data_IF_438442381810
#
_entry.id   IF_438442381810
#
_cell.length_a   1.000
_cell.length_b   1.000
_cell.length_c   1.000
_cell.angle_alpha   90.00
_cell.angle_beta   90.00
_cell.angle_gamma   90.00
#
_symmetry.space_group_name_H-M   'P 1'
#
loop_
_entity.id
_entity.type
_entity.pdbx_description
1 polymer ?
#
# COMPACT_ATOMS: atom_id res chain seq x y z
N UNK A 1 8.32 3.55 -5.17
CA UNK A 1 7.20 3.79 -5.96
C UNK A 1 7.37 2.41 -6.83
N UNK A 2 6.11 1.83 -7.03
CA UNK A 2 5.62 1.50 -8.03
C UNK A 2 5.05 1.91 -9.20
N UNK A 3 5.70 2.01 -9.84
CA UNK A 3 5.42 2.67 -11.71
C UNK A 3 5.70 4.31 -11.61
N UNK A 4 5.09 5.43 -11.80
CA UNK A 4 5.11 6.70 -11.61
C UNK A 4 4.18 7.41 -11.55
N UNK A 5 3.86 8.30 -11.22
CA UNK A 5 3.16 9.29 -10.99
C UNK A 5 2.57 10.25 -12.35
N UNK A 6 3.31 10.10 -13.19
CA UNK A 6 2.94 10.16 -15.03
C UNK A 6 2.74 9.11 -15.99
N UNK A 7 2.79 7.64 -14.96
CA UNK A 7 2.44 6.96 -16.14
C UNK A 7 0.93 7.10 -16.71
N UNK A 8 0.71 6.49 -18.19
CA UNK A 8 -0.13 6.99 -18.84
C UNK A 8 -0.97 4.95 -18.69
N UNK A 9 -2.08 4.74 -18.78
CA UNK A 9 -2.52 3.72 -19.17
C UNK A 9 -2.21 3.37 -20.21
N UNK A 10 -2.45 1.92 -20.81
CA UNK A 10 -2.29 0.75 -19.46
C UNK A 10 -0.82 1.09 -18.64
N UNK A 11 -1.04 0.30 -17.25
CA UNK A 11 0.21 0.23 -16.66
C UNK A 11 -0.09 -0.65 -16.01
N UNK A 12 1.43 -1.08 -15.07
CA UNK A 12 0.85 -2.45 -14.13
C UNK A 12 2.33 -1.64 -12.70
N UNK A 13 0.97 -0.92 -12.10
CA UNK A 13 1.38 -0.80 -10.59
C UNK A 13 1.37 -1.51 -9.61
N UNK A 14 1.46 -2.86 -9.75
CA UNK A 14 1.57 -3.82 -8.82
C UNK A 14 2.88 -4.22 -8.96
N UNK A 15 3.36 -4.82 -10.42
CA UNK A 15 4.94 -4.96 -10.53
C UNK A 15 5.59 -6.01 -9.90
N UNK A 16 4.88 -7.08 -10.05
CA UNK A 16 4.96 -8.69 -9.47
C UNK A 16 6.58 -9.06 -9.28
N UNK A 17 7.24 -8.31 -10.70
CA UNK A 17 8.42 -8.47 -11.09
C UNK A 17 9.41 -7.80 -10.79
N UNK A 18 9.42 -6.71 -9.80
CA UNK A 18 10.16 -5.63 -9.49
C UNK A 18 10.72 -5.34 -10.50
N UNK A 19 10.33 -4.71 -11.94
CA UNK A 19 10.71 -4.05 -12.63
C UNK A 19 10.68 -2.62 -12.98
N UNK A 20 9.08 -2.38 -12.38
CA UNK A 20 8.87 -1.00 -12.60
C UNK A 20 8.84 -0.37 -11.35
N UNK A 21 9.87 -0.73 -10.33
CA UNK A 21 10.11 0.43 -9.31
C UNK A 21 10.88 1.32 -9.76
N UNK A 22 10.60 2.51 -9.16
CA UNK A 22 11.00 4.08 -9.28
C UNK A 22 11.26 4.43 -7.67
N UNK A 23 12.55 4.14 -7.30
CA UNK A 23 13.04 4.77 -6.33
C UNK A 23 12.97 6.38 -5.80
N UNK A 24 12.16 6.71 -4.77
CA UNK A 24 11.83 8.22 -4.74
C UNK A 24 12.01 8.75 -3.56
N UNK A 25 12.74 9.75 -3.14
CA UNK A 25 13.11 10.59 -1.90
C UNK A 25 12.05 10.67 -1.26
N UNK A 26 11.54 10.29 -0.24
CA UNK A 26 10.52 10.34 0.84
C UNK A 26 10.21 9.52 1.76
N UNK A 27 9.63 9.71 3.39
CA UNK A 27 9.07 9.24 3.93
C UNK A 27 7.56 9.17 4.28
N UNK A 28 7.54 8.06 5.07
CA UNK A 28 6.10 7.62 5.90
C UNK A 28 6.24 8.12 7.84
N UNK A 29 4.82 8.27 7.65
CA UNK A 29 4.70 8.31 9.20
C UNK A 29 3.22 8.01 9.29
N UNK A 30 3.59 7.42 10.68
CA UNK A 30 1.63 6.57 10.93
C UNK A 30 1.78 6.65 12.40
N UNK A 31 1.31 7.50 13.24
CA UNK A 31 0.50 8.16 14.16
C UNK A 31 -1.15 7.55 14.60
N UNK A 32 -1.35 6.40 14.92
CA UNK A 32 -2.59 6.25 14.65
C UNK A 32 -3.02 5.36 16.55
N UNK A 33 -4.22 5.25 16.77
CA UNK A 33 -5.07 4.71 18.18
C UNK A 33 -5.74 3.96 16.95
N UNK A 34 -5.50 2.14 17.39
CA UNK A 34 -6.55 1.34 16.76
C UNK A 34 -7.40 1.23 17.87
N UNK A 35 -7.89 1.46 18.64
CA UNK A 35 -8.84 1.28 19.64
C UNK A 35 -9.78 2.34 19.67
N UNK A 36 -9.23 3.73 19.17
CA UNK A 36 -10.20 4.53 18.57
C UNK A 36 -10.57 4.91 17.51
N UNK A 37 -9.86 3.86 16.66
CA UNK A 37 -9.78 4.38 14.89
C UNK A 37 -9.44 5.82 14.77
N UNK A 38 -8.13 6.36 14.93
CA UNK A 38 -8.29 7.82 14.92
C UNK A 38 -6.63 7.93 14.99
N UNK A 39 -6.21 8.68 14.47
CA UNK A 39 -4.89 8.92 13.76
C UNK A 39 -4.62 9.61 12.56
N UNK A 40 -3.51 10.14 11.96
CA UNK A 40 -2.82 10.03 10.58
C UNK A 40 -1.69 9.11 9.78
N UNK A 41 -1.78 9.06 9.00
CA UNK A 41 -0.93 8.65 7.90
C UNK A 41 -0.70 9.39 6.94
N UNK A 42 0.74 10.34 7.31
CA UNK A 42 1.02 11.12 6.68
C UNK A 42 2.63 11.05 5.38
N UNK A 43 2.42 10.82 4.74
CA UNK A 43 3.67 10.67 3.13
C UNK A 43 4.32 11.88 2.74
N UNK A 44 4.91 12.07 2.58
CA UNK A 44 5.64 12.94 1.38
C UNK A 44 7.02 12.00 0.92
N UNK A 45 7.04 12.92 -0.32
CA UNK A 45 7.73 12.10 -1.43
C UNK A 45 7.93 13.29 -2.66
N UNK A 46 9.58 12.92 -2.95
CA UNK A 46 9.67 13.87 -4.37
C UNK A 46 9.80 12.94 -5.43
N UNK A 47 9.05 13.03 -7.16
CA UNK A 47 9.87 12.36 -8.55
C UNK A 47 9.81 13.57 -9.12
N UNK A 48 11.12 13.68 -9.54
CA UNK A 48 11.63 14.40 -10.42
C UNK A 48 11.79 15.79 -9.51
N UNK A 49 10.83 16.73 -10.13
CA UNK A 49 10.69 18.26 -9.71
C UNK A 49 9.53 18.46 -8.68
N UNK A 50 8.59 17.42 -9.11
CA UNK A 50 7.13 17.50 -8.05
C UNK A 50 7.56 16.86 -6.46
N UNK A 51 6.98 17.59 -5.83
CA UNK A 51 6.80 17.16 -4.51
C UNK A 51 5.36 16.45 -3.98
N UNK A 52 5.21 15.34 -3.68
CA UNK A 52 3.67 14.48 -3.19
C UNK A 52 3.87 14.87 -1.71
N UNK A 53 2.34 15.23 -1.13
CA UNK A 53 2.20 14.80 0.03
C UNK A 53 0.48 13.60 0.06
N UNK A 54 0.67 13.05 0.67
CA UNK A 54 -0.36 12.30 1.05
C UNK A 54 -1.10 12.58 2.91
N UNK A 55 -2.48 13.05 2.89
CA UNK A 55 -2.60 12.75 4.13
C UNK A 55 -3.82 12.10 3.65
N UNK A 56 -3.84 11.13 4.92
CA UNK A 56 -4.87 9.59 5.23
C UNK A 56 -4.40 9.96 6.76
N UNK A 57 -6.44 10.47 6.98
CA UNK A 57 -6.61 11.10 8.60
C UNK A 57 -8.00 10.02 8.80
N UNK A 58 -9.01 9.72 7.45
CA UNK A 58 -10.49 9.36 7.70
C UNK A 58 -10.28 8.04 7.40
N UNK A 59 -9.98 7.25 8.45
CA UNK A 59 -10.47 5.77 8.81
C UNK A 59 -11.56 5.39 8.95
N UNK A 60 -12.07 4.24 7.79
CA UNK A 60 -13.60 3.66 8.13
C UNK A 60 -13.49 2.91 7.77
N UNK A 61 -14.05 1.55 8.21
CA UNK A 61 -13.84 -0.09 8.14
C UNK A 61 -15.42 -0.44 7.00
N UNK A 62 -15.31 -1.00 6.14
CA UNK A 62 -16.62 -1.86 5.27
C UNK A 62 -16.37 -3.04 5.73
N UNK A 63 -15.93 -3.89 5.90
CA UNK A 63 -15.90 -4.97 6.19
C UNK A 63 -15.39 -5.34 7.86
N UNK A 64 -16.00 -6.95 8.66
CA UNK A 64 -15.60 -6.76 9.58
C UNK A 64 -14.07 -7.25 10.40
N UNK A 65 -12.95 -7.55 9.14
CA UNK A 65 -12.24 -7.72 9.86
C UNK A 65 -11.21 -6.51 9.70
N UNK A 66 -11.87 -5.10 9.33
CA UNK A 66 -10.87 -3.84 9.38
C UNK A 66 -11.67 -3.32 10.42
N UNK A 67 -11.96 -3.73 11.91
CA UNK A 67 -12.40 -3.49 13.00
C UNK A 67 -12.69 -2.00 13.41
N UNK A 68 -13.38 -0.93 12.16
CA UNK A 68 -13.69 -0.21 12.07
C UNK A 68 -12.99 1.29 10.88
N UNK A 69 -11.93 0.76 10.64
CA UNK A 69 -11.09 1.44 10.12
C UNK A 69 -9.55 1.05 10.11
N UNK A 70 -9.40 0.52 11.66
CA UNK A 70 -7.82 0.40 12.07
C UNK A 70 -7.83 -1.16 12.38
N UNK A 71 -7.10 -1.71 12.17
CA UNK A 71 -6.65 -3.19 12.52
C UNK A 71 -5.75 -2.78 13.02
N UNK A 72 -5.03 -4.63 13.82
CA UNK A 72 -3.74 -5.48 14.27
C UNK A 72 -3.99 -6.63 13.99
N UNK A 73 -3.02 -7.52 13.63
CA UNK A 73 -3.08 -8.85 13.84
C UNK A 73 -4.10 -9.53 12.40
N UNK A 74 -3.96 -9.28 11.66
CA UNK A 74 -5.20 -9.76 10.41
C UNK A 74 -4.56 -10.29 9.40
N UNK A 75 -5.16 -11.12 8.73
CA UNK A 75 -4.22 -11.94 7.53
C UNK A 75 -5.43 -11.33 6.54
N UNK A 76 -4.60 -10.72 4.95
CA UNK A 76 -5.44 -10.00 4.29
C UNK A 76 -4.98 -11.12 2.77
N UNK A 77 -5.37 -10.86 2.01
CA UNK A 77 -5.14 -11.21 0.66
C UNK A 77 -4.98 -12.44 0.48
N UNK A 78 -4.33 -13.53 -0.69
CA UNK A 78 -4.54 -14.41 -0.87
C UNK A 78 -5.63 -15.49 -0.89
N UNK A 79 -5.62 -16.18 0.12
CA UNK A 79 -6.71 -17.58 0.67
C UNK A 79 -7.12 -16.73 1.87
N UNK A 80 -7.31 -15.80 2.57
CA UNK A 80 -7.48 -15.47 3.38
C UNK A 80 -8.75 -15.28 3.92
N UNK A 81 -9.55 -14.96 2.72
CA UNK A 81 -11.10 -14.33 2.76
C UNK A 81 -11.31 -12.89 3.16
N UNK A 82 -10.01 -12.12 3.34
CA UNK A 82 -10.23 -10.62 3.46
C UNK A 82 -9.32 -10.05 2.50
N UNK A 83 -9.90 -8.24 1.82
CA UNK A 83 -9.31 -7.89 0.76
C UNK A 83 -9.28 -8.75 -0.18
N UNK A 84 -8.89 -8.04 -1.65
CA UNK A 84 -8.62 -8.08 -2.62
C UNK A 84 -7.53 -9.23 -2.68
N UNK A 85 -7.24 -10.06 -3.91
CA UNK A 85 -6.29 -11.67 -3.75
C UNK A 85 -5.54 -10.91 -4.67
N UNK A 86 -4.33 -9.63 -5.00
CA UNK A 86 -3.68 -9.57 -5.91
C UNK A 86 -2.34 -9.74 -4.79
N UNK A 87 -2.27 -9.57 -3.49
CA UNK A 87 -0.80 -10.53 -2.82
C UNK A 87 -1.00 -11.54 -2.13
N UNK A 88 0.15 -12.49 -2.06
CA UNK A 88 0.19 -13.91 -0.89
C UNK A 88 -0.67 -13.28 0.11
N UNK A 89 -0.85 -14.48 0.77
CA UNK A 89 -1.76 -14.47 2.18
C UNK A 89 -0.45 -13.71 2.79
N UNK A 90 -0.84 -13.13 3.30
CA UNK A 90 0.29 -11.60 4.26
C UNK A 90 -0.64 -11.49 5.76
N UNK A 91 0.28 -11.93 6.87
CA UNK A 91 -0.08 -10.85 8.35
C UNK A 91 0.49 -10.13 8.38
N UNK A 92 -1.06 -8.61 8.05
CA UNK A 92 -0.58 -7.49 8.78
C UNK A 92 -0.55 -7.12 10.17
N UNK A 93 0.68 -6.66 10.58
CA UNK A 93 1.06 -6.50 12.06
C UNK A 93 0.27 -4.92 12.80
N UNK A 94 -0.17 -3.99 11.35
CA UNK A 94 -1.15 -3.24 11.69
C UNK A 94 -1.94 -2.54 10.06
N UNK A 95 -2.88 -2.45 10.07
CA UNK A 95 -3.49 -1.91 8.67
C UNK A 95 -4.27 -1.05 9.36
N UNK A 96 -4.63 0.10 8.07
CA UNK A 96 -6.14 1.11 8.42
C UNK A 96 -6.27 1.24 6.71
N UNK A 97 -8.18 1.49 6.73
CA UNK A 97 -8.73 1.67 5.45
C UNK A 97 -9.35 2.79 5.36
N UNK A 98 -9.70 3.97 4.96
CA UNK A 98 -10.69 4.81 4.72
C UNK A 98 -10.35 5.78 3.52
N UNK A 99 -9.91 7.21 3.86
CA UNK A 99 -9.76 8.17 2.91
C UNK A 99 -8.72 8.70 2.81
N UNK A 100 -8.13 9.11 2.01
CA UNK A 100 -6.71 9.90 1.47
C UNK A 100 -7.32 11.16 0.92
N UNK A 101 -6.22 12.18 0.77
CA UNK A 101 -6.06 13.52 0.05
C UNK A 101 -4.69 13.67 -0.11
N UNK A 102 -4.93 13.51 -1.61
CA UNK A 102 -3.31 13.37 -2.16
C UNK A 102 -3.23 15.18 -2.93
N UNK A 103 -1.60 15.43 -2.68
CA UNK A 103 -1.34 16.91 -2.61
C UNK A 103 -0.12 16.73 -3.93
N UNK A 104 0.27 17.58 -5.14
CA UNK A 104 1.05 17.94 -6.06
C UNK A 104 1.65 19.76 -5.58
N UNK A 105 2.75 19.60 -5.28
CA UNK A 105 3.35 21.15 -4.98
C UNK A 105 2.85 21.63 -4.29
N UNK A 106 2.10 21.43 -3.24
CA UNK A 106 1.20 22.17 -2.05
C UNK A 106 -0.60 22.10 -2.97
N UNK A 107 -0.70 21.72 -4.26
CA UNK A 107 -2.15 21.67 -4.67
C UNK A 107 -2.77 20.95 -4.07
N UNK A 108 -4.35 21.12 -4.09
CA UNK A 108 -4.58 19.42 -4.07
C UNK A 108 -4.99 18.74 -5.35
N UNK A 109 -4.53 17.22 -5.52
CA UNK A 109 -4.31 16.64 -6.19
C UNK A 109 -5.72 15.63 -6.58
N UNK A 110 -5.32 14.96 -5.83
CA UNK A 110 -6.83 13.72 -5.00
C UNK A 110 -7.42 14.02 -4.12
N UNK A 111 -8.65 13.79 -4.09
CA UNK A 111 -9.66 14.43 -2.98
C UNK A 111 -10.78 13.51 -2.26
N UNK A 112 -10.57 12.70 -1.19
CA UNK A 112 -11.08 12.12 -0.76
C UNK A 112 -11.44 10.56 -1.51
N UNK A 113 -9.80 10.09 -1.92
CA UNK A 113 -9.84 8.85 -2.88
C UNK A 113 -9.56 7.38 -1.61
N UNK A 114 -9.97 6.63 -1.89
CA UNK A 114 -9.40 5.27 -1.05
C UNK A 114 -8.41 5.38 -0.69
N UNK A 115 -8.41 4.71 0.64
CA UNK A 115 -6.59 4.62 1.25
C UNK A 115 -6.46 3.42 1.46
N UNK A 116 -5.20 2.74 1.49
CA UNK A 116 -4.84 1.29 2.50
C UNK A 116 -3.79 1.47 2.93
N UNK A 117 -3.17 1.48 4.26
CA UNK A 117 -1.92 0.91 4.54
C UNK A 117 -1.90 -0.04 5.16
N UNK A 118 -0.56 -0.93 4.95
CA UNK A 118 -0.52 -2.31 5.57
C UNK A 118 1.06 -1.91 5.89
N UNK A 119 1.50 -2.25 7.36
CA UNK A 119 2.10 -2.91 8.02
C UNK A 119 2.66 -4.43 8.14
N UNK A 120 3.77 -5.07 7.33
CA UNK A 120 3.16 -6.59 7.04
C UNK A 120 4.37 -6.99 6.94
N UNK A 121 4.21 -8.37 6.98
CA UNK A 121 5.45 -9.31 6.31
C UNK A 121 5.53 -9.15 5.14
N UNK A 122 7.24 -9.21 4.81
CA UNK A 122 7.82 -8.89 3.79
C UNK A 122 7.13 -9.97 2.29
N UNK A 123 6.54 -9.46 1.30
CA UNK A 123 6.08 -10.41 0.11
C UNK A 123 7.30 -9.94 -1.13
N UNK A 124 7.76 -8.90 -0.58
CA UNK A 124 8.70 -8.51 -1.91
C UNK A 124 10.33 -9.66 -1.60
N UNK A 125 10.94 -9.83 -2.78
CA UNK A 125 12.38 -9.99 -2.40
C UNK A 125 12.80 -9.14 -2.25
N UNK A 126 13.77 -9.05 -1.32
CA UNK A 126 14.65 -8.37 -0.80
C UNK A 126 15.76 -7.85 -1.79
N UNK A 127 16.59 -8.77 -2.60
CA UNK A 127 17.08 -8.20 -3.84
C UNK A 127 16.56 -8.32 -5.47
N UNK A 128 16.13 -8.83 -5.71
CA UNK A 128 14.72 -8.76 -7.27
C UNK A 128 13.80 -7.96 -7.08
N UNK A 129 13.12 -7.78 -5.80
CA UNK A 129 11.97 -6.94 -5.49
C UNK A 129 10.71 -7.57 -6.35
N UNK A 130 10.78 -8.76 -6.19
CA UNK A 130 9.84 -9.54 -7.47
C UNK A 130 8.38 -10.02 -6.05
N UNK A 131 7.54 -10.20 -6.44
CA UNK A 131 6.38 -10.33 -5.61
C UNK A 131 5.57 -11.90 -6.36
N UNK A 132 6.01 -13.14 -5.63
CA UNK A 132 6.08 -14.46 -5.89
C UNK A 132 4.87 -14.92 -5.97
N UNK A 133 4.05 -14.68 -6.63
CA UNK A 133 1.80 -14.68 -6.37
C UNK A 133 1.41 -14.60 -7.95
N UNK A 134 0.79 -15.49 -8.05
CA UNK A 134 0.25 -16.71 -7.01
C UNK A 134 0.81 -17.76 -7.03
N UNK A 135 2.34 -18.23 -7.42
CA UNK A 135 3.42 -18.84 -7.43
C UNK A 135 3.89 -18.63 -5.64
N UNK A 136 3.71 -20.06 -5.01
CA UNK A 136 4.11 -19.45 -3.62
C UNK A 136 5.57 -19.85 -3.49
N UNK A 137 6.35 -18.84 -2.83
CA UNK A 137 7.64 -19.04 -2.68
C UNK A 137 8.14 -19.48 -0.96
N UNK A 138 9.36 -20.35 -1.68
CA UNK A 138 9.55 -21.63 -0.98
C UNK A 138 10.26 -20.72 0.11
N UNK A 139 10.24 -20.19 0.99
CA UNK A 139 10.99 -19.45 1.91
C UNK A 139 10.69 -20.81 3.00
N UNK A 140 11.75 -20.86 4.06
CA UNK A 140 11.14 -21.29 5.50
C UNK A 140 10.25 -20.64 6.21
N UNK A 141 9.57 -19.42 5.88
CA UNK A 141 8.19 -19.24 6.56
C UNK A 141 7.01 -18.87 5.81
N UNK A 142 6.92 -19.56 4.23
CA UNK A 142 6.03 -19.41 3.64
C UNK A 142 5.81 -18.47 2.60
N UNK A 143 4.92 -18.15 2.05
CA UNK A 143 4.54 -17.17 0.45
C UNK A 143 5.09 -15.83 1.00
N UNK A 144 5.09 -15.42 1.93
CA UNK A 144 5.76 -14.02 3.02
C UNK A 144 7.00 -14.75 3.52
N UNK A 145 8.23 -13.40 3.83
CA UNK A 145 9.24 -13.67 4.72
C UNK A 145 8.72 -13.09 6.20
N UNK A 146 8.30 -13.64 7.09
CA UNK A 146 7.98 -13.80 8.24
C UNK A 146 8.97 -12.54 9.08
N UNK A 147 10.24 -13.21 8.54
CA UNK A 147 11.43 -12.21 9.57
C UNK A 147 11.47 -10.80 9.06
N UNK A 148 10.99 -10.57 7.93
CA UNK A 148 11.02 -9.23 7.32
C UNK A 148 9.81 -8.43 7.56
N UNK A 149 9.54 -7.30 7.51
CA UNK A 149 8.81 -6.33 7.65
C UNK A 149 9.01 -5.24 6.86
N UNK A 150 7.77 -5.20 6.07
CA UNK A 150 7.03 -3.99 5.07
C UNK A 150 5.99 -3.01 4.76
N UNK A 151 6.06 -1.64 4.68
CA UNK A 151 4.83 -0.87 4.82
C UNK A 151 4.87 -0.54 3.16
N UNK A 152 3.34 -1.31 2.83
CA UNK A 152 2.37 -1.04 1.59
C UNK A 152 1.54 -0.12 1.96
N UNK A 153 1.46 1.19 0.94
CA UNK A 153 0.34 2.46 0.81
C UNK A 153 0.00 2.22 -0.37
N UNK A 154 -1.77 2.26 -0.41
CA UNK A 154 -2.26 2.48 -1.40
C UNK A 154 -3.32 3.64 -1.95
N UNK A 155 -3.45 4.52 -2.74
CA UNK A 155 -4.59 5.18 -3.10
C UNK A 155 -5.21 5.19 -4.10
N UNK A 156 -5.97 5.36 -4.27
CA UNK A 156 -6.70 4.53 -5.53
C UNK A 156 -8.27 5.33 -5.82
N UNK A 157 -8.16 5.03 -6.78
CA UNK A 157 -9.55 5.48 -7.41
C UNK A 157 -11.43 4.84 -7.40
N UNK A 158 -12.39 5.14 -7.45
CA UNK A 158 -13.38 4.43 -7.61
C UNK A 158 -14.10 3.71 -8.67
N UNK A 159 -13.35 4.30 -9.68
CA UNK A 159 -13.27 4.37 -10.97
C UNK A 159 -12.51 3.24 -11.64
N UNK A 160 -12.93 2.44 -12.02
CA UNK A 160 -11.92 1.33 -12.44
C UNK A 160 -11.80 1.23 -14.19
N UNK A 161 -10.26 0.60 -14.75
CA UNK A 161 -10.06 0.47 -15.95
C UNK A 161 -9.34 -0.49 -16.11
N UNK A 162 -10.09 -1.40 -16.61
CA UNK A 162 -9.94 -2.96 -16.65
C UNK A 162 -8.43 -3.03 -17.71
N UNK A 163 -8.06 -2.10 -18.22
CA UNK A 163 -5.98 -2.54 -18.75
C UNK A 163 -5.14 -2.28 -18.00
N UNK A 164 -5.50 -1.55 -16.63
CA UNK A 164 -4.49 -1.31 -15.49
C UNK A 164 -4.39 -2.48 -14.91
N UNK A 165 -3.05 -2.55 -14.24
CA UNK A 165 -3.06 -3.76 -13.09
C UNK A 165 -2.42 -2.84 -11.85
N UNK A 166 -2.80 -3.01 -10.64
CA UNK A 166 -4.44 -3.36 -10.27
C UNK A 166 -5.89 -2.44 -11.34
N UNK A 167 -6.71 -2.89 -11.62
CA UNK A 167 -7.64 -2.33 -12.56
C UNK A 167 -8.44 -0.74 -12.12
N UNK A 168 -7.95 -0.23 -11.68
CA UNK A 168 -8.37 1.35 -11.20
C UNK A 168 -8.03 2.18 -12.31
N UNK A 169 -8.60 3.38 -12.27
CA UNK A 169 -7.78 4.34 -13.27
C UNK A 169 -7.35 5.02 -12.56
N UNK A 170 -6.36 5.45 -11.31
CA UNK A 170 -6.08 5.61 -10.20
C UNK A 170 -5.47 4.91 -9.43
N UNK A 171 -4.24 4.81 -9.19
CA UNK A 171 -3.75 3.81 -8.38
C UNK A 171 -2.23 4.68 -7.94
N UNK A 172 -1.93 5.10 -6.73
CA UNK A 172 -0.81 5.23 -6.21
C UNK A 172 -0.05 4.24 -5.28
N UNK A 173 0.94 3.48 -5.87
CA UNK A 173 1.31 2.00 -4.70
C UNK A 173 3.15 2.88 -4.09
N UNK A 174 3.03 3.27 -3.10
CA UNK A 174 4.11 3.04 -2.14
C UNK A 174 4.82 2.18 -1.50
N UNK A 175 6.08 1.54 -1.22
CA UNK A 175 6.02 0.88 -0.21
C UNK A 175 7.62 1.13 0.35
N UNK A 176 7.89 0.74 1.34
CA UNK A 176 9.00 1.02 2.03
C UNK A 176 9.56 -0.43 2.69
N UNK A 177 10.98 -0.63 2.51
CA UNK A 177 11.26 -1.72 3.19
C UNK A 177 12.08 -1.56 4.56
N UNK A 178 12.13 -0.59 4.87
CA UNK A 178 13.02 0.01 6.49
C UNK A 178 11.52 0.41 7.35
N UNK A 179 11.59 -0.31 8.55
CA UNK A 179 10.64 -0.08 9.49
C UNK A 179 11.06 0.93 10.54
N UNK A 180 11.10 1.61 11.22
CA UNK A 180 11.56 1.75 12.69
C UNK A 180 10.22 2.39 13.66
N UNK A 181 10.28 1.68 15.19
CA UNK A 181 9.74 2.35 15.78
C UNK A 181 10.33 3.66 16.69
N UNK A 182 9.19 4.29 17.19
CA UNK A 182 9.52 5.82 17.94
C UNK A 182 9.03 5.35 19.37
#
# INVERSE_FOLDING_TARGET
>A
MVGSMRDLPPWDHLDYNGKRLNPVPGRISIEVDERANTGVVLVEFAEGTDRYRIVFDRFAGTAPYQDGGIATRVYEHGDSGNGDPLYPKTWLYLAGWGKADVFKNGDLLLKDYAAHFMVMERSRDPKTHEVRYPMKRSLPGGETDPAGMEIDLWVRSKDQNTKNFPPFETFIHLYWEEVTWR
#
